data_IF_171488047177
#
_entry.id   IF_171488047177
#
_cell.length_a   1.000
_cell.length_b   1.000
_cell.length_c   1.000
_cell.angle_alpha   90.00
_cell.angle_beta   90.00
_cell.angle_gamma   90.00
#
_symmetry.space_group_name_H-M   'P 1'
#
loop_
_entity.id
_entity.type
_entity.pdbx_description
1 polymer ?
#
# COMPACT_ATOMS: atom_id res chain seq x y z
N UNK A 1 59.89 -6.96 -18.65
CA UNK A 1 58.71 -7.23 -19.75
C UNK A 1 59.44 -7.01 -21.09
N UNK A 2 59.69 -5.91 -21.34
CA UNK A 2 60.18 -6.01 -22.99
C UNK A 2 60.86 -7.60 -22.98
N UNK A 3 61.73 -8.35 -22.64
CA UNK A 3 61.87 -9.20 -23.32
C UNK A 3 61.32 -10.49 -23.56
N UNK A 4 60.15 -10.46 -22.65
CA UNK A 4 58.85 -11.46 -22.74
C UNK A 4 58.44 -11.32 -23.64
N UNK A 5 57.81 -9.42 -24.11
CA UNK A 5 56.84 -9.45 -25.55
C UNK A 5 58.00 -9.60 -26.69
N UNK A 6 59.37 -9.39 -26.33
CA UNK A 6 59.84 -9.56 -27.53
C UNK A 6 60.08 -11.40 -27.88
N UNK A 7 59.82 -11.97 -27.56
CA UNK A 7 60.14 -13.38 -27.10
C UNK A 7 58.85 -13.61 -27.85
N UNK A 8 57.60 -13.55 -27.26
CA UNK A 8 56.09 -13.75 -27.97
C UNK A 8 55.52 -13.28 -29.52
N UNK A 9 56.47 -12.39 -29.49
CA UNK A 9 56.66 -11.50 -31.11
C UNK A 9 57.25 -12.61 -32.23
N UNK A 10 58.19 -12.95 -31.40
CA UNK A 10 59.03 -13.70 -32.47
C UNK A 10 58.80 -14.92 -32.66
N UNK A 11 57.93 -15.67 -31.78
CA UNK A 11 57.35 -17.20 -32.12
C UNK A 11 56.22 -16.52 -32.72
N UNK A 12 55.27 -15.73 -32.77
CA UNK A 12 54.03 -15.72 -33.64
C UNK A 12 54.58 -15.29 -35.29
N UNK A 13 55.76 -14.62 -35.07
CA UNK A 13 56.22 -14.25 -36.65
C UNK A 13 56.82 -15.42 -37.08
N UNK A 14 57.12 -16.61 -36.61
CA UNK A 14 57.90 -18.03 -36.79
C UNK A 14 56.32 -19.30 -36.48
N UNK A 15 55.14 -18.64 -36.11
CA UNK A 15 54.06 -19.78 -36.63
C UNK A 15 53.16 -19.19 -38.08
N UNK A 16 53.60 -17.63 -38.22
CA UNK A 16 53.00 -17.21 -39.50
C UNK A 16 53.88 -17.54 -40.42
N UNK A 17 54.86 -17.41 -40.53
CA UNK A 17 55.91 -17.89 -41.94
C UNK A 17 55.79 -19.58 -41.88
N UNK A 18 55.49 -20.57 -40.83
CA UNK A 18 55.75 -21.70 -40.82
C UNK A 18 53.81 -22.23 -41.36
N UNK A 19 53.18 -21.31 -41.84
CA UNK A 19 51.95 -21.81 -42.31
C UNK A 19 51.58 -21.93 -43.68
N UNK A 20 51.68 -23.08 -44.37
CA UNK A 20 51.77 -23.24 -45.81
C UNK A 20 50.71 -22.78 -46.61
N UNK A 21 50.39 -21.63 -47.20
CA UNK A 21 50.02 -21.02 -48.35
C UNK A 21 49.98 -22.10 -49.49
N UNK A 22 49.09 -23.12 -49.05
CA UNK A 22 48.75 -23.71 -50.39
C UNK A 22 48.27 -25.32 -50.45
N UNK A 23 46.60 -25.39 -50.09
CA UNK A 23 45.91 -27.11 -49.85
C UNK A 23 46.39 -27.32 -51.32
N UNK A 24 47.23 -28.33 -50.84
CA UNK A 24 47.38 -29.26 -52.06
C UNK A 24 47.05 -30.61 -51.31
N UNK A 25 45.82 -31.34 -51.67
CA UNK A 25 45.56 -32.53 -51.07
C UNK A 25 46.70 -34.10 -51.99
N UNK A 26 47.62 -34.56 -50.44
CA UNK A 26 48.25 -35.50 -50.62
C UNK A 26 47.64 -36.67 -49.52
N UNK A 27 46.96 -37.79 -50.20
CA UNK A 27 47.02 -38.93 -49.64
C UNK A 27 47.63 -39.71 -48.94
N UNK A 28 49.03 -39.58 -47.94
CA UNK A 28 49.13 -40.68 -47.51
C UNK A 28 49.08 -39.48 -45.74
N UNK A 29 48.89 -40.59 -44.69
CA UNK A 29 48.43 -39.88 -43.16
C UNK A 29 50.30 -39.90 -43.04
N UNK A 30 50.60 -38.85 -42.57
CA UNK A 30 51.83 -38.52 -41.92
C UNK A 30 52.46 -39.66 -41.09
N UNK A 31 53.33 -39.91 -40.86
CA UNK A 31 53.97 -40.44 -40.17
C UNK A 31 53.98 -40.46 -38.37
N UNK A 32 53.54 -40.83 -37.34
CA UNK A 32 53.48 -40.37 -35.92
C UNK A 32 54.82 -40.28 -35.15
N UNK A 33 55.39 -39.59 -35.62
CA UNK A 33 56.83 -39.14 -34.65
C UNK A 33 55.92 -38.75 -32.98
N UNK A 34 55.95 -39.75 -32.04
CA UNK A 34 55.74 -39.41 -31.00
C UNK A 34 56.84 -38.02 -30.08
N UNK A 35 56.62 -37.04 -30.66
CA UNK A 35 56.93 -35.99 -29.94
C UNK A 35 55.99 -36.23 -28.18
N UNK A 36 57.26 -36.90 -27.40
CA UNK A 36 56.99 -36.37 -26.25
C UNK A 36 56.94 -35.13 -25.68
N UNK A 37 56.32 -34.23 -25.69
CA UNK A 37 56.53 -32.40 -25.59
C UNK A 37 55.03 -32.02 -25.79
N UNK A 38 55.28 -30.82 -25.06
CA UNK A 38 54.02 -29.55 -24.95
C UNK A 38 52.59 -29.61 -26.17
N UNK A 39 52.70 -30.31 -27.04
CA UNK A 39 51.92 -30.75 -27.65
C UNK A 39 50.82 -31.61 -27.52
N UNK A 40 51.53 -33.03 -27.32
CA UNK A 40 50.52 -33.98 -26.70
C UNK A 40 50.03 -33.74 -25.32
N UNK A 41 50.52 -32.74 -24.43
CA UNK A 41 49.81 -32.19 -23.58
C UNK A 41 48.85 -31.35 -23.80
N UNK A 42 49.09 -30.27 -24.94
CA UNK A 42 48.36 -29.48 -24.99
C UNK A 42 46.67 -29.98 -25.63
N UNK A 43 46.92 -31.12 -26.37
CA UNK A 43 46.13 -31.63 -26.79
C UNK A 43 44.83 -32.77 -25.70
N UNK A 44 46.04 -33.65 -25.01
CA UNK A 44 45.16 -34.19 -23.75
C UNK A 44 44.60 -33.21 -22.66
N UNK A 45 45.09 -32.19 -22.48
CA UNK A 45 44.47 -31.00 -22.11
C UNK A 45 43.21 -30.36 -22.53
N UNK A 46 43.26 -29.87 -23.62
CA UNK A 46 41.99 -29.10 -24.68
C UNK A 46 41.24 -30.79 -25.36
N UNK A 47 41.46 -31.76 -25.24
CA UNK A 47 40.25 -33.06 -25.23
C UNK A 47 39.86 -33.33 -23.78
N UNK A 48 40.27 -33.14 -22.37
CA UNK A 48 40.13 -32.79 -20.99
C UNK A 48 39.13 -32.15 -20.72
N UNK A 49 39.48 -30.89 -21.34
CA UNK A 49 38.73 -29.18 -21.39
C UNK A 49 37.37 -29.54 -22.16
N UNK A 50 37.40 -30.10 -23.09
CA UNK A 50 36.49 -30.50 -24.49
C UNK A 50 35.50 -31.65 -23.61
N UNK A 51 36.25 -32.72 -22.88
CA UNK A 51 35.56 -33.71 -22.44
C UNK A 51 34.64 -33.03 -20.92
N UNK A 52 35.36 -32.44 -19.90
CA UNK A 52 34.49 -31.62 -18.84
C UNK A 52 33.92 -30.42 -19.59
N UNK A 53 33.76 -29.69 -20.40
CA UNK A 53 32.46 -28.56 -20.92
C UNK A 53 31.60 -29.74 -21.30
N UNK A 54 31.44 -30.98 -21.67
CA UNK A 54 30.65 -31.87 -22.35
C UNK A 54 29.79 -32.30 -21.20
N UNK A 55 30.89 -32.81 -20.24
CA UNK A 55 30.10 -33.37 -18.79
C UNK A 55 29.43 -31.93 -18.39
N UNK A 56 29.94 -30.91 -17.96
CA UNK A 56 29.21 -29.86 -17.35
C UNK A 56 27.79 -29.25 -18.37
N UNK A 57 28.17 -29.77 -19.23
CA UNK A 57 26.77 -29.50 -20.08
C UNK A 57 25.61 -30.14 -20.35
N UNK A 58 25.86 -31.65 -19.55
CA UNK A 58 24.81 -32.71 -19.23
C UNK A 58 23.57 -32.01 -18.86
N UNK A 59 22.48 -32.61 -19.07
CA UNK A 59 21.17 -31.67 -18.01
C UNK A 59 20.97 -32.56 -17.01
N UNK A 60 21.67 -33.71 -16.53
CA UNK A 60 21.87 -34.43 -15.34
C UNK A 60 22.86 -33.64 -14.22
N UNK A 61 23.49 -32.57 -14.68
CA UNK A 61 24.42 -31.72 -14.13
C UNK A 61 23.56 -30.13 -13.94
N UNK A 62 22.31 -29.95 -14.24
CA UNK A 62 21.78 -28.68 -13.67
C UNK A 62 20.32 -29.18 -13.34
N UNK A 63 20.69 -29.80 -11.90
CA UNK A 63 19.18 -30.28 -11.10
C UNK A 63 18.43 -29.28 -11.14
N UNK A 64 18.64 -27.75 -11.30
CA UNK A 64 17.53 -26.95 -11.99
C UNK A 64 17.07 -27.25 -13.14
N UNK A 65 17.81 -27.38 -13.84
CA UNK A 65 16.97 -27.49 -15.16
C UNK A 65 16.41 -28.30 -15.28
N UNK A 66 16.47 -29.51 -14.75
CA UNK A 66 15.30 -30.36 -14.72
C UNK A 66 13.86 -30.33 -14.20
N UNK A 67 14.55 -29.93 -12.93
CA UNK A 67 13.16 -28.62 -12.18
C UNK A 67 12.74 -28.13 -12.85
N UNK A 68 13.00 -27.14 -13.64
CA UNK A 68 12.46 -26.18 -14.90
C UNK A 68 11.49 -26.83 -15.62
N UNK A 69 12.16 -27.70 -16.21
CA UNK A 69 11.20 -28.58 -17.54
C UNK A 69 10.17 -29.44 -16.86
N UNK A 70 10.39 -29.57 -15.11
CA UNK A 70 9.45 -30.27 -14.85
C UNK A 70 8.13 -29.19 -14.53
N UNK A 71 8.39 -28.24 -14.06
CA UNK A 71 7.58 -26.76 -13.93
C UNK A 71 6.96 -26.50 -14.85
N UNK A 72 7.92 -26.30 -16.01
CA UNK A 72 7.16 -25.90 -17.47
C UNK A 72 6.05 -26.94 -18.13
N UNK A 73 6.05 -28.33 -17.89
CA UNK A 73 5.22 -29.17 -17.91
C UNK A 73 4.35 -28.87 -17.15
N UNK A 74 4.56 -29.18 -16.31
CA UNK A 74 3.02 -28.74 -14.80
C UNK A 74 2.64 -27.42 -15.45
N UNK A 75 3.05 -26.42 -15.97
CA UNK A 75 2.09 -25.27 -16.34
C UNK A 75 1.48 -25.48 -17.29
N UNK A 76 2.55 -25.73 -18.57
CA UNK A 76 1.67 -26.56 -19.81
C UNK A 76 0.36 -27.38 -20.02
N UNK A 77 0.80 -28.43 -19.10
CA UNK A 77 -0.30 -29.35 -18.90
C UNK A 77 -1.62 -28.77 -18.29
N UNK A 78 -1.59 -27.33 -17.52
CA UNK A 78 -2.84 -27.18 -16.47
C UNK A 78 -3.18 -25.63 -16.32
N UNK A 79 -2.31 -24.81 -17.59
CA UNK A 79 -2.50 -23.91 -18.04
C UNK A 79 -3.89 -23.29 -18.69
N UNK A 80 -4.89 -24.16 -19.57
CA UNK A 80 -5.90 -24.63 -19.90
C UNK A 80 -6.90 -25.47 -19.15
N UNK A 81 -6.80 -25.54 -17.85
CA UNK A 81 -7.82 -26.34 -16.63
C UNK A 81 -9.05 -25.36 -16.48
N UNK A 82 -10.33 -26.55 -16.86
CA UNK A 82 -11.38 -25.89 -17.04
C UNK A 82 -11.91 -24.65 -15.65
N UNK A 83 -10.63 -24.67 -14.26
CA UNK A 83 -10.57 -24.06 -13.16
C UNK A 83 -10.26 -22.84 -13.16
N UNK A 84 -9.03 -23.00 -14.26
CA UNK A 84 -8.41 -21.40 -14.22
C UNK A 84 -9.24 -20.52 -15.24
N UNK A 85 -9.74 -21.16 -16.44
CA UNK A 85 -10.42 -20.44 -17.57
C UNK A 85 -11.76 -19.81 -16.79
N UNK A 86 -12.43 -20.64 -16.24
CA UNK A 86 -13.79 -20.08 -15.82
C UNK A 86 -13.16 -19.05 -14.63
N UNK A 87 -12.62 -18.46 -13.80
CA UNK A 87 -11.90 -18.12 -13.16
C UNK A 87 -11.18 -16.73 -13.60
N UNK A 88 -10.72 -16.17 -14.61
CA UNK A 88 -10.46 -15.50 -15.55
C UNK A 88 -11.56 -14.88 -15.98
N UNK A 89 -12.27 -15.96 -17.18
CA UNK A 89 -13.67 -15.22 -17.31
C UNK A 89 -14.32 -14.21 -16.48
N UNK A 90 -15.08 -15.16 -15.11
CA UNK A 90 -15.13 -14.34 -14.07
C UNK A 90 -15.07 -12.88 -14.17
N UNK A 91 -13.46 -13.08 -13.68
CA UNK A 91 -12.57 -11.75 -13.47
C UNK A 91 -12.91 -10.58 -14.43
N UNK A 92 -12.62 -11.12 -15.79
CA UNK A 92 -12.49 -10.54 -16.53
C UNK A 92 -13.76 -9.88 -16.81
N UNK A 93 -15.21 -10.08 -16.53
CA UNK A 93 -16.16 -9.77 -16.88
C UNK A 93 -16.31 -8.20 -15.30
N UNK A 94 -16.31 -8.66 -14.75
CA UNK A 94 -16.28 -7.70 -13.31
C UNK A 94 -15.66 -6.91 -12.94
N UNK A 95 -14.37 -7.07 -13.52
CA UNK A 95 -13.69 -5.63 -14.27
C UNK A 95 -13.60 -4.77 -14.71
N UNK A 96 -14.18 -5.35 -16.36
CA UNK A 96 -14.81 -4.29 -16.72
C UNK A 96 -16.30 -3.35 -16.31
N UNK A 97 -17.03 -4.18 -15.47
CA UNK A 97 -17.85 -3.42 -14.84
C UNK A 97 -17.57 -2.40 -13.92
N UNK A 98 -16.64 -2.82 -12.97
CA UNK A 98 -15.90 -1.91 -12.06
C UNK A 98 -15.57 -0.76 -12.53
N UNK A 99 -14.35 -1.16 -13.69
CA UNK A 99 -13.88 0.42 -14.30
C UNK A 99 -15.06 0.98 -14.94
N UNK A 100 -16.29 0.69 -15.51
CA UNK A 100 -17.15 1.64 -15.87
C UNK A 100 -18.05 2.09 -15.03
N UNK A 101 -18.40 1.65 -14.11
CA UNK A 101 -18.84 2.41 -12.63
C UNK A 101 -17.66 3.45 -12.35
N UNK A 102 -16.28 3.21 -12.21
CA UNK A 102 -15.80 4.04 -11.69
C UNK A 102 -15.56 5.14 -12.84
N UNK A 103 -15.12 5.02 -13.80
CA UNK A 103 -15.15 5.89 -14.98
C UNK A 103 -16.17 6.58 -15.17
N UNK A 104 -18.07 6.50 -14.52
CA UNK A 104 -18.70 7.09 -14.21
C UNK A 104 -19.00 8.50 -13.69
N UNK A 105 -18.49 7.82 -12.34
CA UNK A 105 -18.42 8.43 -11.11
C UNK A 105 -17.17 9.41 -11.26
N UNK A 106 -15.83 9.15 -12.25
CA UNK A 106 -14.75 10.31 -12.80
C UNK A 106 -15.32 11.39 -13.60
N UNK A 107 -16.22 10.85 -14.43
CA UNK A 107 -16.52 11.53 -16.12
C UNK A 107 -18.07 12.38 -15.47
N UNK A 108 -18.49 12.22 -14.84
CA UNK A 108 -19.42 13.39 -14.16
C UNK A 108 -19.06 14.70 -13.50
N UNK A 109 -19.05 15.12 -14.86
CA UNK A 109 -18.77 17.16 -14.27
C UNK A 109 -20.22 17.50 -13.85
N UNK A 110 -19.91 17.28 -12.99
CA UNK A 110 -20.78 18.14 -11.65
C UNK A 110 -19.44 19.57 -11.39
N UNK A 111 -19.99 20.54 -11.83
CA UNK A 111 -19.13 21.64 -11.75
C UNK A 111 -20.22 22.04 -10.46
N UNK A 112 -19.24 21.79 -9.55
CA UNK A 112 -19.62 21.92 -7.94
C UNK A 112 -18.91 22.84 -7.89
N UNK A 113 -19.83 24.18 -7.69
CA UNK A 113 -19.09 25.35 -6.37
C UNK A 113 -18.64 25.07 -5.20
N UNK A 114 -19.25 24.34 -4.92
CA UNK A 114 -18.99 23.23 -3.50
C UNK A 114 -17.15 22.97 -3.54
N UNK A 115 -16.81 22.46 -4.73
CA UNK A 115 -15.54 21.63 -4.72
C UNK A 115 -14.46 23.38 -4.96
N UNK A 116 -14.94 24.02 -5.54
CA UNK A 116 -14.17 24.82 -6.18
C UNK A 116 -13.81 25.86 -4.94
N UNK A 117 -15.06 26.00 -3.85
CA UNK A 117 -14.58 26.94 -2.61
C UNK A 117 -13.94 26.03 -1.98
N UNK A 118 -13.68 25.15 -1.69
CA UNK A 118 -13.03 23.69 -0.51
C UNK A 118 -11.69 23.71 -1.37
N UNK A 119 -10.93 23.96 -2.40
CA UNK A 119 -9.83 23.99 -3.25
C UNK A 119 -9.43 25.46 -2.25
N UNK A 120 -10.23 26.23 -2.89
CA UNK A 120 -9.46 27.79 -2.24
C UNK A 120 -9.42 28.14 -0.85
N UNK A 121 -10.18 27.43 0.12
CA UNK A 121 -10.24 27.32 1.54
C UNK A 121 -9.09 25.93 2.02
N UNK A 122 -9.31 25.15 1.42
CA UNK A 122 -8.31 24.45 1.67
C UNK A 122 -6.38 24.89 1.26
N UNK A 123 -6.56 25.70 0.19
CA UNK A 123 -5.45 26.53 -0.03
C UNK A 123 -4.95 27.16 1.17
N UNK A 124 -5.72 28.31 1.50
CA UNK A 124 -5.32 28.94 2.54
C UNK A 124 -5.54 28.35 3.96
N UNK A 125 -5.92 27.28 4.53
CA UNK A 125 -5.52 26.91 5.62
C UNK A 125 -4.25 25.99 5.54
N UNK A 126 -3.32 25.55 4.34
CA UNK A 126 -2.28 24.61 3.99
C UNK A 126 -1.27 26.15 4.02
N UNK A 127 -1.74 27.11 3.57
CA UNK A 127 -0.60 28.38 3.75
C UNK A 127 -0.39 28.51 5.01
N UNK A 128 -1.58 29.03 5.91
CA UNK A 128 -1.42 29.28 7.48
C UNK A 128 -0.49 28.30 8.18
N UNK A 129 -0.68 26.98 7.57
CA UNK A 129 0.24 25.91 8.28
C UNK A 129 1.59 25.86 7.94
N UNK A 130 1.89 26.03 7.23
CA UNK A 130 3.66 26.05 6.46
C UNK A 130 4.35 26.42 7.81
N UNK A 131 3.83 27.67 8.66
CA UNK A 131 5.14 27.53 9.49
C UNK A 131 5.02 26.64 10.65
N UNK A 132 4.78 25.47 10.12
CA UNK A 132 4.50 24.83 11.64
C UNK A 132 4.93 22.89 11.22
N UNK A 133 4.99 22.63 10.11
CA UNK A 133 5.10 21.32 9.28
C UNK A 133 6.36 20.99 8.30
N UNK A 134 7.26 20.35 9.13
CA UNK A 134 8.26 19.16 8.82
C UNK A 134 7.84 18.04 9.67
N UNK A 135 7.18 16.84 8.60
CA UNK A 135 7.52 15.58 8.74
C UNK A 135 6.51 14.58 8.11
N UNK A 136 7.25 13.75 7.26
CA UNK A 136 6.75 12.72 7.24
C UNK A 136 5.42 12.49 6.05
N UNK A 137 5.49 12.83 5.11
CA UNK A 137 4.56 12.99 4.06
C UNK A 137 4.52 11.30 3.02
N UNK A 138 3.71 10.79 3.13
CA UNK A 138 3.39 9.64 1.34
C UNK A 138 2.90 10.76 0.71
N UNK A 139 3.27 11.48 -0.25
CA UNK A 139 2.15 12.19 -1.46
C UNK A 139 1.33 10.80 -1.96
N UNK A 140 0.17 11.12 -2.48
CA UNK A 140 -0.60 9.87 -3.23
C UNK A 140 -0.06 10.52 -4.57
N UNK A 141 0.98 9.56 -5.07
CA UNK A 141 1.20 9.69 -7.02
C UNK A 141 -0.09 9.17 -7.78
N UNK A 142 0.06 10.26 -9.28
CA UNK A 142 -0.98 9.71 -9.74
C UNK A 142 -0.64 8.15 -10.62
N UNK A 143 0.64 7.28 -10.33
CA UNK A 143 1.09 6.89 -10.98
C UNK A 143 1.08 5.26 -10.25
N UNK A 144 0.73 4.35 -10.64
CA UNK A 144 0.91 2.70 -9.81
C UNK A 144 1.88 2.01 -9.88
N UNK A 145 3.04 2.68 -10.16
CA UNK A 145 4.74 2.38 -10.29
C UNK A 145 5.32 2.16 -8.76
N UNK A 146 4.79 3.41 -7.82
CA UNK A 146 5.58 3.93 -6.72
C UNK A 146 4.90 3.07 -5.29
N UNK A 147 4.32 2.03 -5.73
CA UNK A 147 3.32 1.21 -4.58
C UNK A 147 4.61 0.56 -3.81
N UNK A 148 5.66 -0.28 -4.43
CA UNK A 148 6.87 -0.68 -3.79
C UNK A 148 7.42 0.43 -2.50
N UNK A 149 8.18 1.02 -2.86
CA UNK A 149 8.47 2.32 -2.48
C UNK A 149 7.79 2.59 -1.03
N UNK A 150 7.01 3.37 -1.47
CA UNK A 150 5.67 3.64 -0.40
C UNK A 150 5.77 2.30 0.89
N UNK A 151 5.38 1.05 0.62
CA UNK A 151 5.40 0.19 1.49
C UNK A 151 7.14 -0.09 1.79
N UNK A 152 7.90 -0.11 1.50
CA UNK A 152 9.26 -0.02 2.44
C UNK A 152 9.64 0.44 2.83
N UNK A 153 9.33 2.42 2.75
CA UNK A 153 9.35 3.32 3.85
C UNK A 153 7.98 2.84 4.56
N UNK A 154 7.26 2.69 4.99
CA UNK A 154 5.81 2.04 5.66
C UNK A 154 6.59 1.02 6.64
N UNK A 155 7.12 -0.05 6.16
CA UNK A 155 8.15 -1.25 6.81
C UNK A 155 9.81 -0.18 7.93
N UNK A 156 10.09 0.69 6.97
CA UNK A 156 11.34 1.15 7.85
C UNK A 156 10.85 2.35 9.02
N UNK A 157 9.81 2.47 9.01
CA UNK A 157 8.74 3.93 10.06
C UNK A 157 8.33 2.64 11.12
N UNK A 158 7.77 1.79 10.64
CA UNK A 158 7.38 0.37 11.71
C UNK A 158 8.90 0.00 12.53
N UNK A 159 9.94 -0.29 11.87
CA UNK A 159 11.06 -0.94 12.64
C UNK A 159 11.63 0.21 13.44
N UNK A 160 11.73 1.47 13.56
CA UNK A 160 12.74 2.58 13.87
C UNK A 160 11.75 3.22 14.85
N UNK A 161 10.62 3.39 14.81
CA UNK A 161 9.73 4.28 16.26
C UNK A 161 8.93 3.59 16.42
N UNK A 162 8.39 2.52 17.19
CA UNK A 162 7.38 1.76 17.78
C UNK A 162 6.40 2.55 18.54
N UNK A 163 7.59 3.53 19.38
CA UNK A 163 6.64 4.58 20.50
C UNK A 163 6.19 5.44 20.04
N UNK A 164 6.69 6.38 19.17
CA UNK A 164 6.27 7.59 18.11
C UNK A 164 4.93 6.96 17.12
N UNK A 165 5.01 5.99 16.57
CA UNK A 165 3.98 5.16 15.95
C UNK A 165 2.80 5.00 17.13
N UNK A 166 2.82 4.63 17.70
CA UNK A 166 1.55 4.54 18.86
C UNK A 166 1.29 5.90 19.43
N UNK A 167 1.73 7.19 19.15
CA UNK A 167 0.97 8.04 19.56
C UNK A 167 0.95 8.70 18.51
N UNK A 168 1.74 8.43 17.40
CA UNK A 168 0.82 9.25 16.29
C UNK A 168 -0.43 8.48 15.74
N UNK A 169 -0.42 7.24 15.67
CA UNK A 169 -2.04 6.19 15.60
C UNK A 169 -3.14 6.88 16.65
N UNK A 170 -2.50 7.64 17.73
CA UNK A 170 -3.32 7.54 18.91
C UNK A 170 -3.91 9.20 18.35
N UNK A 171 -3.13 10.15 18.16
CA UNK A 171 -3.82 11.58 17.72
C UNK A 171 -4.55 11.05 16.65
N UNK A 172 -3.83 10.35 15.58
CA UNK A 172 -4.82 10.11 14.19
C UNK A 172 -6.21 9.36 14.35
N UNK A 173 -6.36 8.43 15.74
CA UNK A 173 -7.63 8.19 15.79
C UNK A 173 -8.62 9.28 16.75
N UNK A 174 -8.08 10.10 16.96
CA UNK A 174 -8.80 10.91 17.70
C UNK A 174 -9.34 12.04 16.70
N UNK A 175 -8.65 12.35 15.79
CA UNK A 175 -9.09 13.48 14.69
C UNK A 175 -9.92 12.40 13.48
N UNK A 176 -9.43 11.10 13.48
CA UNK A 176 -10.54 10.18 12.78
C UNK A 176 -11.67 10.19 13.30
N UNK A 177 -11.89 10.01 14.76
CA UNK A 177 -13.64 10.44 15.13
C UNK A 177 -14.05 10.96 15.34
N UNK A 178 -13.30 12.61 15.26
CA UNK A 178 -14.05 13.95 15.10
C UNK A 178 -14.24 14.02 13.63
N UNK A 179 -13.42 13.40 12.71
CA UNK A 179 -14.20 13.52 11.44
C UNK A 179 -15.48 12.47 10.97
N UNK A 180 -15.38 11.32 11.52
CA UNK A 180 -16.58 10.72 11.42
C UNK A 180 -17.60 10.90 11.95
N UNK A 181 -18.05 12.02 12.96
CA UNK A 181 -18.76 12.48 14.03
C UNK A 181 -19.31 13.70 13.16
N UNK A 182 -18.58 14.63 12.47
CA UNK A 182 -18.89 15.50 12.35
C UNK A 182 -18.37 15.75 10.59
N UNK A 183 -18.51 14.92 9.82
CA UNK A 183 -18.57 14.92 8.17
C UNK A 183 -19.25 13.58 7.40
N UNK A 184 -20.26 13.46 6.75
CA UNK A 184 -20.81 12.63 6.58
C UNK A 184 -19.44 11.90 5.09
N UNK A 185 -20.26 10.11 4.76
CA UNK A 185 -19.76 9.78 3.87
C UNK A 185 -20.64 9.54 2.80
N UNK A 186 -20.17 8.82 1.49
CA UNK A 186 -20.77 8.41 0.81
C UNK A 186 -21.61 7.33 1.05
N UNK A 187 -23.05 7.27 0.69
CA UNK A 187 -24.12 5.87 1.28
C UNK A 187 -24.43 4.80 0.27
N UNK A 188 -23.27 3.85 -0.35
CA UNK A 188 -23.82 3.22 -1.48
C UNK A 188 -24.63 2.36 -1.11
N UNK A 189 -25.30 2.70 -0.25
CA UNK A 189 -27.12 1.24 0.30
C UNK A 189 -27.86 1.65 0.07
N UNK A 190 -27.65 3.49 -0.53
CA UNK A 190 -29.03 4.01 -1.36
C UNK A 190 -28.89 4.66 -2.67
N UNK A 191 -28.04 3.52 -3.52
CA UNK A 191 -27.57 3.17 -4.54
C UNK A 191 -28.88 2.93 -5.42
N UNK A 192 -30.17 2.72 -4.99
CA UNK A 192 -31.34 2.37 -5.65
C UNK A 192 -31.88 3.89 -5.74
N UNK A 193 -31.17 4.98 -5.28
CA UNK A 193 -32.08 6.05 -5.70
C UNK A 193 -31.68 7.09 -6.85
N UNK A 194 -30.06 6.54 -6.95
CA UNK A 194 -29.10 6.78 -7.74
C UNK A 194 -28.74 5.91 -9.20
N UNK A 195 -29.60 5.16 -8.99
CA UNK A 195 -29.93 3.83 -10.39
C UNK A 195 -31.11 3.13 -9.86
N UNK A 196 -32.10 4.11 -11.33
CA UNK A 196 -33.68 3.90 -11.37
C UNK A 196 -33.85 3.22 -12.60
N UNK A 197 -33.80 2.06 -12.54
CA UNK A 197 -34.49 0.96 -13.72
C UNK A 197 -33.77 0.69 -14.56
N UNK A 198 -31.97 0.65 -14.32
CA UNK A 198 -31.08 0.55 -15.25
C UNK A 198 -30.53 2.06 -15.74
N UNK A 199 -30.94 3.04 -14.68
CA UNK A 199 -30.03 4.42 -15.58
C UNK A 199 -29.73 5.27 -14.20
N UNK A 200 -28.27 5.76 -14.72
CA UNK A 200 -28.20 7.00 -13.76
C UNK A 200 -29.58 8.14 -13.61
N UNK A 201 -29.84 8.34 -12.40
CA UNK A 201 -30.52 9.50 -11.89
C UNK A 201 -29.12 10.52 -11.57
N UNK A 202 -28.69 11.20 -12.63
CA UNK A 202 -27.50 12.09 -12.57
C UNK A 202 -27.64 13.45 -11.46
N UNK A 203 -28.81 13.68 -11.17
CA UNK A 203 -29.47 14.79 -10.49
C UNK A 203 -29.31 13.74 -8.57
N UNK A 204 -29.59 12.89 -8.49
CA UNK A 204 -29.85 12.35 -7.46
C UNK A 204 -28.43 12.19 -7.06
N UNK A 205 -27.19 11.56 -7.97
CA UNK A 205 -26.17 11.12 -8.20
C UNK A 205 -25.06 12.13 -7.65
N UNK A 206 -25.38 13.43 -7.80
CA UNK A 206 -24.49 14.55 -7.96
C UNK A 206 -24.61 15.04 -6.67
N UNK A 207 -25.99 15.04 -6.10
CA UNK A 207 -25.82 15.17 -4.73
C UNK A 207 -25.40 14.13 -3.75
N UNK A 208 -25.74 12.96 -4.09
CA UNK A 208 -24.67 12.13 -3.27
C UNK A 208 -23.49 11.82 -3.00
N UNK A 209 -22.73 12.86 -4.47
CA UNK A 209 -21.34 13.10 -4.44
C UNK A 209 -21.07 14.57 -3.99
N UNK A 210 -21.99 15.31 -3.83
CA UNK A 210 -21.59 16.18 -2.62
C UNK A 210 -21.18 16.30 -1.84
N UNK A 211 -20.06 17.76 -1.44
CA UNK A 211 -19.29 17.77 -0.26
C UNK A 211 -20.14 17.24 1.10
N UNK A 212 -21.54 17.77 1.24
CA UNK A 212 -22.35 17.44 2.04
C UNK A 212 -22.49 15.53 2.46
N UNK A 213 -22.08 15.38 1.68
CA UNK A 213 -22.56 13.55 1.59
C UNK A 213 -21.28 12.74 1.37
N UNK A 214 -20.50 13.34 1.00
CA UNK A 214 -18.86 12.90 0.37
C UNK A 214 -17.94 13.95 0.84
N UNK A 215 -18.02 14.06 2.63
CA UNK A 215 -16.83 14.35 2.92
C UNK A 215 -15.61 14.11 3.51
N UNK A 216 -16.26 12.88 3.97
CA UNK A 216 -15.22 11.78 4.39
C UNK A 216 -14.29 11.27 2.92
N UNK A 217 -14.69 10.88 2.18
CA UNK A 217 -13.67 10.70 1.06
C UNK A 217 -13.09 11.77 0.61
N UNK A 218 -13.79 13.21 0.40
CA UNK A 218 -12.64 13.80 0.58
C UNK A 218 -11.48 14.71 1.45
N UNK A 219 -12.03 14.37 2.86
CA UNK A 219 -10.58 14.12 3.59
C UNK A 219 -9.90 13.18 3.33
N UNK A 220 -9.69 11.96 2.87
CA UNK A 220 -8.93 10.72 2.81
C UNK A 220 -8.10 10.84 1.86
N UNK A 221 -8.80 11.56 0.40
CA UNK A 221 -8.21 12.06 -0.70
C UNK A 221 -7.94 13.25 -1.27
N UNK A 222 -8.98 14.28 -1.22
CA UNK A 222 -8.40 15.21 -1.47
C UNK A 222 -8.74 16.19 -2.92
N UNK A 223 -9.28 15.59 -3.89
CA UNK A 223 -9.40 15.32 -5.33
C UNK A 223 -10.57 16.63 -5.41
N UNK A 224 -10.26 17.33 -6.55
CA UNK A 224 -11.30 19.02 -6.22
C UNK A 224 -12.55 18.79 -7.35
N UNK A 225 -12.90 17.37 -7.74
CA UNK A 225 -14.10 16.94 -8.09
C UNK A 225 -14.87 15.54 -7.28
N UNK A 226 -16.16 16.20 -6.81
CA UNK A 226 -16.80 15.09 -5.77
C UNK A 226 -16.84 14.14 -6.51
N UNK A 227 -17.19 13.51 -7.36
CA UNK A 227 -16.69 11.81 -8.03
C UNK A 227 -15.39 11.27 -8.28
N UNK A 228 -14.24 12.04 -8.21
CA UNK A 228 -13.25 11.49 -7.70
C UNK A 228 -12.51 10.77 -6.80
N UNK A 229 -13.62 11.89 -5.52
CA UNK A 229 -13.08 11.02 -4.35
C UNK A 229 -13.67 9.92 -3.73
N UNK A 230 -15.63 9.57 -4.12
CA UNK A 230 -15.77 8.48 -4.17
C UNK A 230 -15.81 7.74 -4.59
N UNK A 231 -15.03 8.09 -6.04
CA UNK A 231 -14.19 6.88 -7.41
C UNK A 231 -12.78 6.18 -6.13
N UNK A 232 -12.26 7.26 -5.77
CA UNK A 232 -11.08 6.62 -5.07
C UNK A 232 -11.29 5.68 -4.46
N UNK A 233 -12.37 6.12 -3.39
CA UNK A 233 -12.72 5.34 -1.86
C UNK A 233 -13.15 4.08 -2.68
N UNK A 234 -14.19 3.90 -3.52
CA UNK A 234 -14.75 2.55 -4.31
C UNK A 234 -13.50 1.43 -4.74
N UNK A 235 -12.88 2.69 -5.53
CA UNK A 235 -11.39 1.71 -6.06
C UNK A 235 -10.91 0.85 -5.21
N UNK A 236 -10.19 1.99 -4.28
CA UNK A 236 -9.16 1.27 -2.95
C UNK A 236 -10.26 0.05 -2.60
N UNK A 237 -11.33 0.24 -1.99
CA UNK A 237 -12.37 -0.36 -1.29
C UNK A 237 -12.26 -2.03 -2.29
N UNK A 238 -12.26 -1.78 -3.74
CA UNK A 238 -12.46 -3.06 -4.60
C UNK A 238 -11.47 -3.49 -4.58
N UNK A 239 -9.67 -2.91 -4.77
CA UNK A 239 -8.61 -3.28 -4.24
C UNK A 239 -8.30 -4.18 -3.08
N UNK A 240 -8.70 -3.65 -1.92
CA UNK A 240 -8.26 -4.39 -0.36
C UNK A 240 -9.47 -5.48 -0.50
N UNK A 241 -10.58 -5.76 -1.11
CA UNK A 241 -11.19 -6.80 -1.12
C UNK A 241 -10.81 -8.24 -2.27
N UNK A 242 -10.10 -7.76 -3.20
CA UNK A 242 -9.21 -8.08 -4.09
C UNK A 242 -8.26 -8.81 -3.38
N UNK A 243 -7.14 -8.25 -2.53
CA UNK A 243 -6.02 -7.95 -1.89
C UNK A 243 -6.49 -9.67 -0.98
N UNK A 244 -7.95 -9.40 -0.10
CA UNK A 244 -8.23 -10.22 1.14
C UNK A 244 -8.73 -11.53 -0.11
N UNK A 245 -9.33 -11.25 -0.92
CA UNK A 245 -9.76 -12.22 -1.45
C UNK A 245 -8.82 -13.50 -2.05
N UNK A 246 -7.51 -12.88 -2.39
CA UNK A 246 -6.43 -13.45 -3.23
C UNK A 246 -6.10 -15.01 -2.23
N UNK A 247 -5.93 -13.82 -0.87
CA UNK A 247 -5.32 -15.04 0.21
C UNK A 247 -5.98 -15.40 0.50
N UNK A 248 -7.55 -15.38 0.24
CA UNK A 248 -8.36 -17.02 0.61
C UNK A 248 -8.44 -17.51 -0.15
N UNK A 249 -8.13 -16.95 -1.85
CA UNK A 249 -7.84 -18.34 -2.87
C UNK A 249 -6.91 -19.38 -2.40
N UNK A 250 -5.48 -18.65 -2.32
CA UNK A 250 -4.16 -18.89 -2.20
C UNK A 250 -4.64 -20.47 -0.65
N UNK A 251 -5.35 -20.09 -0.15
CA UNK A 251 -6.41 -21.04 0.79
C UNK A 251 -6.81 -22.44 0.49
N UNK A 252 -7.64 -22.40 -0.60
CA UNK A 252 -8.24 -23.14 -1.20
C UNK A 252 -7.64 -24.74 -1.67
N UNK A 253 -8.17 -25.22 -1.50
CA UNK A 253 -7.67 -26.74 -1.48
C UNK A 253 -7.92 -27.43 -3.41
N UNK A 254 -9.07 -27.04 -4.04
CA UNK A 254 -9.14 -26.64 -5.35
C UNK A 254 -7.53 -25.91 -6.25
N UNK A 255 -7.63 -25.01 -5.44
CA UNK A 255 -6.21 -24.02 -6.59
C UNK A 255 -4.79 -24.88 -6.28
N UNK A 256 -4.70 -24.73 -4.79
CA UNK A 256 -3.46 -26.35 -4.58
C UNK A 256 -3.63 -27.36 -5.22
N UNK A 257 -4.35 -27.70 -5.80
CA UNK A 257 -4.04 -28.76 -6.63
C UNK A 257 -3.54 -29.07 -8.06
N UNK A 258 -3.36 -27.61 -8.45
CA UNK A 258 -3.21 -27.16 -9.95
C UNK A 258 -1.32 -27.33 -9.90
N UNK A 259 -0.75 -27.76 -9.23
CA UNK A 259 0.18 -28.41 -8.88
C UNK A 259 1.77 -27.68 -9.73
N UNK A 260 1.14 -26.25 -10.10
CA UNK A 260 1.76 -25.11 -10.26
C UNK A 260 1.51 -24.18 -9.44
N UNK A 261 2.88 -22.92 -8.78
CA UNK A 261 2.72 -21.91 -7.91
C UNK A 261 1.72 -21.00 -8.78
N UNK A 262 2.38 -20.67 -10.50
CA UNK A 262 1.63 -19.85 -10.94
C UNK A 262 0.19 -19.93 -11.62
N UNK A 263 -0.23 -21.03 -11.50
CA UNK A 263 -1.25 -21.27 -11.84
C UNK A 263 -2.65 -21.28 -10.79
N UNK A 264 -1.58 -21.64 -9.27
CA UNK A 264 -2.37 -21.12 -8.25
C UNK A 264 -2.75 -19.82 -7.69
N UNK A 265 -2.12 -19.17 -8.04
CA UNK A 265 -1.62 -17.30 -8.01
C UNK A 265 -3.20 -17.04 -9.07
N UNK A 266 -3.07 -17.10 -10.32
CA UNK A 266 -4.10 -16.80 -11.44
C UNK A 266 -5.26 -17.46 -10.70
N UNK A 267 -5.41 -18.20 -10.80
CA UNK A 267 -6.63 -18.47 -10.21
C UNK A 267 -7.17 -18.05 -8.77
N UNK A 268 -6.65 -17.83 -7.78
CA UNK A 268 -6.62 -17.09 -6.59
C UNK A 268 -6.89 -15.30 -7.09
N UNK A 269 -6.10 -15.11 -7.57
CA UNK A 269 -6.30 -13.79 -8.00
C UNK A 269 -7.61 -13.10 -8.96
N UNK A 270 -8.20 -13.99 -9.60
CA UNK A 270 -9.62 -14.64 -10.46
C UNK A 270 -10.17 -14.68 -9.36
N UNK A 271 -10.38 -15.42 -8.52
CA UNK A 271 -11.10 -15.67 -7.71
C UNK A 271 -11.44 -14.53 -6.50
N UNK A 272 -10.61 -13.84 -6.22
CA UNK A 272 -10.22 -12.75 -5.57
C UNK A 272 -10.94 -11.50 -6.12
N UNK A 273 -10.98 -11.46 -7.64
CA UNK A 273 -11.86 -10.29 -7.95
C UNK A 273 -13.10 -10.60 -8.21
N UNK A 274 -13.71 -11.91 -8.83
CA UNK A 274 -14.93 -12.47 -8.16
C UNK A 274 -15.33 -11.99 -7.16
N UNK A 275 -14.59 -12.40 -5.82
CA UNK A 275 -15.50 -12.52 -4.18
C UNK A 275 -15.28 -10.54 -4.32
N UNK A 276 -14.40 -9.86 -4.87
CA UNK A 276 -14.64 -8.37 -4.78
C UNK A 276 -15.79 -7.46 -5.05
N UNK A 277 -16.19 -8.57 -6.41
CA UNK A 277 -17.38 -8.07 -7.11
C UNK A 277 -18.80 -8.39 -6.17
N UNK A 278 -18.77 -9.45 -5.55
CA UNK A 278 -19.71 -9.87 -4.82
C UNK A 278 -19.85 -9.25 -3.50
N UNK A 279 -18.82 -8.72 -2.95
CA UNK A 279 -18.69 -7.96 -1.66
C UNK A 279 -19.29 -6.58 -2.05
N UNK A 280 -18.23 -5.75 -3.23
CA UNK A 280 -19.14 -4.47 -3.85
C UNK A 280 -20.49 -4.37 -3.77
N UNK A 281 -21.22 -5.66 -4.61
CA UNK A 281 -22.74 -5.78 -4.37
C UNK A 281 -23.34 -5.67 -3.61
N UNK A 282 -22.53 -6.62 -2.54
CA UNK A 282 -23.35 -6.34 -1.03
C UNK A 282 -22.94 -5.08 -0.34
N UNK A 283 -22.03 -4.49 -0.12
CA UNK A 283 -21.81 -2.80 0.26
C UNK A 283 -23.64 -1.77 -0.62
N UNK A 284 -23.97 -1.91 -1.98
CA UNK A 284 -24.18 -1.54 -2.98
C UNK A 284 -25.76 -1.30 -2.29
N UNK A 285 -25.77 -2.80 -1.90
CA UNK A 285 -27.07 -3.28 -1.09
C UNK A 285 -27.37 -3.29 0.41
N UNK A 286 -26.58 -2.34 0.79
CA UNK A 286 -26.54 -2.06 2.29
C UNK A 286 -26.14 -3.02 3.35
N UNK A 287 -25.78 -4.02 2.37
CA UNK A 287 -25.26 -5.65 3.22
C UNK A 287 -24.27 -5.46 3.83
N UNK A 288 -24.01 -5.77 5.57
CA UNK A 288 -22.30 -6.55 5.92
C UNK A 288 -21.81 -7.41 5.31
N UNK A 289 -20.24 -7.05 5.21
CA UNK A 289 -19.63 -8.04 4.24
C UNK A 289 -18.66 -8.84 4.93
N UNK A 290 -18.55 -10.25 5.52
CA UNK A 290 -17.81 -10.77 6.08
C UNK A 290 -16.06 -9.83 5.78
N UNK A 291 -15.35 -10.20 6.61
CA UNK A 291 -13.72 -9.60 6.41
C UNK A 291 -13.24 -10.75 5.06
N UNK A 292 -13.55 -11.60 5.44
CA UNK A 292 -12.44 -13.11 4.44
C UNK A 292 -13.91 -14.06 4.83
N UNK A 293 -13.79 -15.03 3.55
CA UNK A 293 -14.72 -16.47 3.77
C UNK A 293 -13.65 -17.44 4.52
N UNK A 294 -13.05 -16.94 5.50
CA UNK A 294 -11.94 -17.91 5.97
C UNK A 294 -12.63 -17.71 7.75
N UNK A 295 -12.31 -18.78 8.29
CA UNK A 295 -12.59 -18.93 10.27
C UNK A 295 -11.21 -18.07 10.50
N UNK A 296 -11.04 -17.33 11.83
CA UNK A 296 -12.52 -16.99 12.52
C UNK A 296 -12.68 -15.67 11.85
N UNK A 297 -11.97 -15.14 10.71
CA UNK A 297 -12.47 -14.02 9.94
C UNK A 297 -13.46 -13.42 9.76
N UNK A 298 -14.28 -14.73 8.54
CA UNK A 298 -15.82 -14.67 8.40
C UNK A 298 -16.96 -14.44 9.38
N UNK A 299 -16.70 -14.14 10.64
CA UNK A 299 -17.40 -13.97 11.49
C UNK A 299 -17.10 -12.03 12.12
N UNK A 300 -16.34 -11.20 11.47
CA UNK A 300 -15.66 -9.95 11.08
C UNK A 300 -16.69 -9.44 10.35
N UNK A 301 -17.93 -9.06 10.34
CA UNK A 301 -18.40 -8.05 9.51
C UNK A 301 -17.88 -6.79 9.12
N UNK A 302 -17.96 -5.84 7.95
CA UNK A 302 -17.57 -5.14 7.92
C UNK A 302 -18.64 -4.29 6.80
N UNK A 303 -18.68 -3.05 7.20
CA UNK A 303 -19.32 -1.96 6.11
C UNK A 303 -18.54 -1.25 5.46
N UNK A 304 -19.11 -0.33 4.42
CA UNK A 304 -18.07 0.17 3.58
C UNK A 304 -17.90 1.61 4.55
N UNK A 305 -18.06 2.12 5.64
CA UNK A 305 -18.05 3.25 6.22
C UNK A 305 -16.55 2.55 7.23
N UNK A 306 -16.73 1.74 7.64
CA UNK A 306 -15.57 0.62 8.54
C UNK A 306 -14.23 0.47 7.82
N UNK A 307 -14.39 0.33 6.27
CA UNK A 307 -13.12 0.87 5.57
C UNK A 307 -12.77 2.25 5.20
N UNK A 308 -14.31 3.18 5.51
CA UNK A 308 -13.14 4.50 5.57
C UNK A 308 -12.59 5.23 6.59
N UNK A 309 -12.98 4.43 7.63
CA UNK A 309 -12.05 4.39 8.94
C UNK A 309 -10.86 4.19 8.38
N UNK A 310 -10.31 2.56 8.11
CA UNK A 310 -9.23 2.39 7.68
C UNK A 310 -8.27 2.84 7.17
N UNK A 311 -9.21 3.79 5.94
CA UNK A 311 -8.28 4.79 4.52
C UNK A 311 -7.70 5.91 5.52
N UNK A 312 -8.83 6.47 6.68
CA UNK A 312 -8.15 7.59 7.14
C UNK A 312 -7.35 7.57 8.19
N UNK A 313 -7.02 6.48 8.69
CA UNK A 313 -5.83 5.76 9.67
C UNK A 313 -4.19 5.18 8.25
N UNK A 314 -4.96 4.79 7.55
CA UNK A 314 -3.66 4.44 6.57
C UNK A 314 -3.07 6.13 5.58
N UNK A 315 -4.10 6.74 5.64
CA UNK A 315 -3.92 7.78 4.79
C UNK A 315 -3.56 8.89 5.52
N UNK A 316 -2.52 8.59 6.58
CA UNK A 316 -2.21 9.60 7.69
C UNK A 316 -1.39 11.04 7.04
N UNK A 317 -2.20 12.02 7.18
CA UNK A 317 -1.45 13.24 6.78
C UNK A 317 -1.80 14.48 7.72
N UNK A 318 -1.16 14.29 8.63
CA UNK A 318 -2.44 15.43 9.64
C UNK A 318 -2.70 16.52 9.26
N UNK A 319 -1.46 17.21 8.83
CA UNK A 319 -1.65 18.71 7.97
C UNK A 319 -2.51 18.92 6.87
N UNK A 320 -2.96 18.03 5.86
CA UNK A 320 -3.41 18.09 4.70
C UNK A 320 -4.95 17.66 5.10
N UNK A 321 -5.10 16.74 6.22
CA UNK A 321 -6.57 16.51 6.64
C UNK A 321 -6.92 17.43 7.58
N UNK A 322 -6.51 18.20 8.34
CA UNK A 322 -6.54 19.39 8.79
C UNK A 322 -7.17 20.36 8.15
N UNK A 323 -6.16 20.68 7.23
CA UNK A 323 -6.37 22.16 6.01
C UNK A 323 -8.05 21.45 5.54
N UNK A 324 -8.37 20.40 5.11
CA UNK A 324 -9.52 19.88 4.41
C UNK A 324 -10.51 19.53 5.24
N UNK A 325 -10.64 19.28 6.47
CA UNK A 325 -11.31 19.59 7.93
C UNK A 325 -11.92 20.50 7.66
N UNK A 326 -10.97 21.71 7.99
CA UNK A 326 -11.12 23.90 8.26
C UNK A 326 -11.99 23.76 7.02
N UNK A 327 -11.49 23.63 5.73
CA UNK A 327 -11.89 23.76 4.77
C UNK A 327 -13.91 23.38 4.60
N UNK A 328 -14.18 21.98 4.81
CA UNK A 328 -15.28 21.68 5.39
C UNK A 328 -16.35 22.41 5.91
N UNK A 329 -15.52 23.09 7.22
CA UNK A 329 -16.35 23.72 8.50
C UNK A 329 -16.55 24.99 7.87
N UNK A 330 -15.90 25.81 7.06
CA UNK A 330 -16.22 27.18 6.47
C UNK A 330 -17.22 27.01 5.43
N UNK A 331 -16.96 25.78 4.33
CA UNK A 331 -17.69 25.46 3.11
C UNK A 331 -19.29 25.34 4.45
N UNK A 332 -19.74 24.74 5.38
CA UNK A 332 -20.94 24.40 6.08
C UNK A 332 -21.18 25.46 6.52
N UNK A 333 -20.42 26.24 7.59
CA UNK A 333 -20.53 27.39 8.35
C UNK A 333 -20.57 28.86 7.63
N UNK A 334 -19.89 28.94 6.21
CA UNK A 334 -19.46 29.84 6.17
C UNK A 334 -18.50 31.28 6.64
N UNK A 335 -18.33 30.47 7.42
CA UNK A 335 -16.95 31.12 8.33
C UNK A 335 -15.63 30.69 8.31
N UNK A 336 -15.10 31.92 8.00
CA UNK A 336 -13.13 31.89 8.20
C UNK A 336 -12.37 31.47 9.47
N UNK A 337 -12.89 30.29 9.68
CA UNK A 337 -11.90 29.85 10.67
C UNK A 337 -10.43 30.93 11.10
N UNK A 338 -9.70 31.18 10.08
CA UNK A 338 -8.73 31.84 10.46
C UNK A 338 -8.91 33.29 11.30
N UNK A 339 -10.19 33.67 11.14
CA UNK A 339 -10.61 34.67 12.26
C UNK A 339 -10.93 34.31 13.56
N UNK A 340 -11.54 33.27 13.86
CA UNK A 340 -11.93 32.81 15.55
C UNK A 340 -10.96 31.61 15.76
N UNK A 341 -10.72 32.47 16.85
CA UNK A 341 -9.59 32.05 17.91
C UNK A 341 -10.21 31.24 18.57
N UNK A 342 -9.54 29.73 19.42
CA UNK A 342 -10.26 29.08 20.52
C UNK A 342 -9.69 29.16 21.30
N UNK A 343 -10.04 29.48 22.35
CA UNK A 343 -9.66 29.43 23.58
C UNK A 343 -9.80 28.25 24.19
N UNK A 344 -8.88 27.52 25.07
CA UNK A 344 -8.87 26.28 26.37
C UNK A 344 -8.66 26.88 27.45
N UNK A 345 -9.96 27.09 28.70
CA UNK A 345 -9.48 27.16 29.85
C UNK A 345 -9.27 25.96 30.32
N UNK A 346 -8.63 25.18 30.91
CA UNK A 346 -8.44 24.16 31.83
C UNK A 346 -8.47 24.57 33.33
N UNK A 347 -9.30 23.91 34.65
CA UNK A 347 -8.69 24.25 35.81
C UNK A 347 -8.34 22.74 36.30
N UNK A 348 -7.02 22.55 36.62
CA UNK A 348 -6.86 21.39 37.03
C UNK A 348 -6.95 21.29 39.13
N UNK A 349 -7.16 20.72 39.45
CA UNK A 349 -7.31 20.65 40.73
C UNK A 349 -6.33 19.22 41.33
N UNK A 350 -4.71 19.54 41.41
CA UNK A 350 -4.21 18.43 42.14
C UNK A 350 -4.19 18.13 43.64
N UNK A 351 -4.47 16.64 43.83
CA UNK A 351 -4.93 16.02 45.49
C UNK A 351 -3.46 14.48 45.60
N UNK A 352 -2.93 14.72 46.72
CA UNK A 352 -2.44 14.00 47.22
C UNK A 352 -2.95 13.12 48.55
N UNK A 353 -3.08 12.17 48.78
CA UNK A 353 -3.69 11.34 49.40
C UNK A 353 -2.10 11.47 50.90
N UNK A 354 -2.31 12.01 52.10
CA UNK A 354 -1.05 12.09 52.65
C UNK A 354 -1.43 10.57 53.34
N UNK A 355 -0.01 9.88 53.96
CA UNK A 355 -0.26 9.13 54.30
C UNK A 355 0.42 8.50 56.10
N UNK A 356 0.99 9.60 56.23
CA UNK A 356 1.39 10.30 57.11
C UNK A 356 0.92 11.94 57.66
N UNK A 357 0.27 11.77 59.25
CA UNK A 357 0.53 13.06 59.82
C UNK A 357 -0.06 14.08 59.33
N UNK A 358 -1.48 14.25 58.97
CA UNK A 358 -2.47 15.47 57.92
C UNK A 358 -2.44 16.42 59.51
N UNK A 359 -2.80 16.42 60.25
CA UNK A 359 -2.65 17.59 61.23
C UNK A 359 -1.53 18.54 61.08
N UNK A 360 -0.32 17.85 61.20
CA UNK A 360 1.11 19.09 60.84
C UNK A 360 1.00 19.58 59.71
N UNK A 361 0.45 18.85 58.36
CA UNK A 361 0.15 19.61 57.39
C UNK A 361 -0.66 20.70 57.00
N UNK A 362 -1.77 20.52 57.76
CA UNK A 362 -3.07 21.79 58.18
C UNK A 362 -2.32 22.93 58.95
N UNK A 363 -1.54 22.23 59.78
CA UNK A 363 -1.25 23.61 60.74
C UNK A 363 0.04 24.62 59.50
N UNK A 364 0.84 23.66 58.94
CA UNK A 364 1.81 24.34 58.40
C UNK A 364 0.99 25.00 56.98
N UNK A 365 -0.30 24.53 56.35
CA UNK A 365 -0.35 25.24 55.29
C UNK A 365 -1.05 26.53 55.73
N UNK A 366 -1.72 26.91 56.92
CA UNK A 366 -1.82 27.76 57.55
C UNK A 366 -0.99 28.86 57.71
N UNK A 367 0.06 28.45 57.84
CA UNK A 367 1.24 29.16 58.32
C UNK A 367 2.35 29.61 57.16
N UNK A 368 2.00 28.66 56.05
CA UNK A 368 3.35 28.84 54.91
C UNK A 368 2.71 28.64 53.39
N UNK A 369 1.24 28.97 53.80
CA UNK A 369 0.75 28.30 51.89
C UNK A 369 -0.40 28.69 51.88
N UNK A 370 -0.56 30.24 51.53
CA UNK A 370 -2.13 30.87 51.72
C UNK A 370 -2.70 30.56 50.50
N UNK A 371 -2.51 29.81 49.45
CA UNK A 371 -3.49 29.30 48.72
C UNK A 371 -3.96 27.58 48.44
N UNK A 372 -3.57 27.17 49.58
CA UNK A 372 -3.18 25.41 49.33
C UNK A 372 -4.20 25.15 50.74
N UNK A 373 -5.39 23.69 50.59
CA UNK A 373 -6.18 23.67 51.52
C UNK A 373 -6.30 21.97 51.42
N UNK A 374 -5.69 21.78 52.71
CA UNK A 374 -5.73 20.53 53.32
C UNK A 374 -7.30 19.95 53.65
N UNK A 375 -7.63 18.66 52.90
CA UNK A 375 -8.97 18.64 53.95
C UNK A 375 -9.19 16.91 54.10
N UNK A 376 -8.88 16.38 55.24
CA UNK A 376 -9.23 15.69 55.98
C UNK A 376 -8.05 14.27 55.67
N UNK A 377 -7.35 13.60 55.12
CA UNK A 377 -6.35 12.69 54.87
C UNK A 377 -5.77 13.59 53.24
N UNK A 378 -6.16 13.98 52.75
CA UNK A 378 -5.71 15.03 51.04
C UNK A 378 -5.24 16.43 51.37
N UNK A 379 -4.32 16.46 50.60
CA UNK A 379 -3.69 18.10 50.52
C UNK A 379 -4.11 18.33 48.96
N UNK A 380 -4.59 19.35 48.81
CA UNK A 380 -5.00 20.16 47.65
C UNK A 380 -4.02 21.07 47.14
N UNK A 381 -3.42 21.25 46.12
CA UNK A 381 -2.64 21.98 45.15
C UNK A 381 -3.42 22.65 44.35
N UNK A 382 -3.94 24.02 44.02
CA UNK A 382 -4.23 25.10 42.66
C UNK A 382 -3.34 25.17 42.23
N UNK A 383 -2.88 24.60 41.05
CA UNK A 383 -1.86 24.89 40.20
C UNK A 383 -2.40 26.30 39.30
N UNK A 384 -2.48 27.36 38.77
CA UNK A 384 -2.99 28.41 38.23
C UNK A 384 -3.67 28.13 36.79
N UNK A 385 -4.36 28.98 36.60
CA UNK A 385 -5.54 28.56 35.22
C UNK A 385 -4.48 29.36 34.20
N UNK A 386 -4.47 27.88 33.14
CA UNK A 386 -3.79 28.44 32.43
C UNK A 386 -4.46 28.54 30.57
N UNK A 387 -4.34 29.74 31.09
CA UNK A 387 -4.83 30.32 29.14
C UNK A 387 -4.13 30.23 28.20
N UNK A 388 -4.40 29.56 27.44
CA UNK A 388 -3.88 29.64 26.13
C UNK A 388 -4.80 29.53 24.90
N UNK A 389 -4.60 30.80 24.22
CA UNK A 389 -4.65 30.88 22.86
C UNK A 389 -4.09 30.83 21.60
N UNK A 390 -5.01 29.44 20.75
CA UNK A 390 -4.34 29.76 19.67
C UNK A 390 -4.84 29.72 18.37
#
# INVERSE_FOLDING_TARGET
EKSKLTAVKNSVDQLTSALPTAYQSSRQPPTVVTVKGLAQDIYLNHSAAGAQIYKNSLPENYPEEAKRREEKAKYEQNKESPLVTQQEEKANLGIKDVFNILNAFKTLKAENEDYQKLDTYYQKYMQQQVDDADKGQIEPSDDYEDASSQAMSAMDLLFAGLGDFFESMRNEMYVNEYAFEHFNSFDPAASSNYFKDGKVDANELAKALGADNSGIEYLIYGFHKPGANVGAALGELFLIRVAIGVVEGLTKPQFRSLGHPLLILIAAIAYGVGQALQDMIGFFAGKEVPLAGIQPLNTIKLKYKDYLRLFLLIHSAETKKLARMQALIQLDTDKDLSQYFSYLSGNAQFSVRLWFLPEIMKSLSRSLFTDQEVKGNRFYYNNGSQEMSY
#
